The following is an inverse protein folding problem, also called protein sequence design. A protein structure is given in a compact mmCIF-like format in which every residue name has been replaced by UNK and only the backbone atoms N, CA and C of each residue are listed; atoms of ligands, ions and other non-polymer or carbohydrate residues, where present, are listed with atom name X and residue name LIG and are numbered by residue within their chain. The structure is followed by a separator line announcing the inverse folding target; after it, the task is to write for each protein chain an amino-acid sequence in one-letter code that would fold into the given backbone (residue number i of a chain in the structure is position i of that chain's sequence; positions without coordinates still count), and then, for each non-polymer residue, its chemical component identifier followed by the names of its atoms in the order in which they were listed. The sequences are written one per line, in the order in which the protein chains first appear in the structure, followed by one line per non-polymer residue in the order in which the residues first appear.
data_IF_949691595386
#
_entry.id   IF_949691595386
#
_cell.length_a   1.000
_cell.length_b   1.000
_cell.length_c   1.000
_cell.angle_alpha   90.00
_cell.angle_beta   90.00
_cell.angle_gamma   90.00
#
_symmetry.space_group_name_H-M   'P 1'
#
loop_
_entity.id
_entity.type
_entity.pdbx_description
1 polymer ?
#
# COMPACT_ATOMS: atom_id res chain seq x y z
N UNK A 1 -15.28 -4.39 0.07
CA UNK A 1 -15.16 -4.32 -0.97
C UNK A 1 -13.58 -5.16 -1.46
N UNK A 2 -13.69 -6.66 -2.41
CA UNK A 2 -13.02 -7.10 -2.20
C UNK A 2 -11.35 -6.23 -3.02
N UNK A 3 -10.27 -6.80 -2.00
CA UNK A 3 -9.26 -5.91 -2.13
C UNK A 3 -8.38 -6.69 -3.50
N UNK A 4 -8.21 -6.65 -4.32
CA UNK A 4 -7.73 -7.31 -5.37
C UNK A 4 -6.44 -6.11 -6.10
N UNK A 5 -5.19 -5.80 -5.44
CA UNK A 5 -3.80 -5.47 -5.76
C UNK A 5 -3.21 -6.08 -6.26
N UNK A 6 -2.88 -5.76 -7.35
CA UNK A 6 -1.38 -6.84 -8.11
C UNK A 6 -0.58 -5.66 -8.70
N UNK A 7 0.94 -5.94 -8.20
CA UNK A 7 1.90 -5.21 -9.22
C UNK A 7 1.72 -5.63 -10.62
N UNK A 8 1.57 -4.75 -11.57
CA UNK A 8 1.77 -5.43 -13.37
C UNK A 8 2.59 -5.32 -13.59
N UNK A 9 3.25 -4.29 -13.54
CA UNK A 9 4.82 -4.35 -13.80
C UNK A 9 5.67 -3.55 -12.84
N UNK A 10 6.79 -4.05 -13.03
CA UNK A 10 8.29 -3.40 -12.73
C UNK A 10 9.23 -3.51 -13.90
N UNK A 11 9.44 -1.87 -13.63
CA UNK A 11 10.65 -1.13 -14.53
C UNK A 11 11.91 -1.02 -13.55
N UNK A 12 12.87 -1.66 -13.60
CA UNK A 12 14.06 -1.14 -13.26
C UNK A 12 15.08 -0.20 -13.85
N UNK A 13 15.51 0.79 -13.27
CA UNK A 13 16.73 1.72 -13.88
C UNK A 13 17.90 1.25 -12.82
N UNK A 14 19.00 1.96 -13.29
CA UNK A 14 20.41 1.29 -12.71
C UNK A 14 20.46 1.34 -11.11
N UNK A 15 19.52 2.74 -11.04
CA UNK A 15 19.29 3.41 -9.15
C UNK A 15 18.14 3.65 -8.68
N UNK A 16 16.87 3.31 -9.62
CA UNK A 16 15.68 3.36 -9.29
C UNK A 16 14.75 1.85 -9.44
N UNK A 17 13.55 2.06 -9.43
CA UNK A 17 12.49 1.10 -9.25
C UNK A 17 11.00 1.68 -9.33
N UNK A 18 10.54 1.35 -10.59
CA UNK A 18 9.35 2.14 -10.98
C UNK A 18 8.39 0.34 -11.00
N UNK A 19 7.36 1.17 -10.07
CA UNK A 19 6.31 0.00 -9.38
C UNK A 19 5.28 0.50 -10.09
N UNK A 20 4.14 -0.14 -11.14
CA UNK A 20 2.80 0.21 -11.34
C UNK A 20 2.34 -0.74 -10.69
N UNK A 21 1.00 -0.64 -9.59
CA UNK A 21 -0.04 -1.15 -9.10
C UNK A 21 -1.34 -0.83 -9.78
N UNK A 22 -2.43 -2.19 -9.65
CA UNK A 22 -3.46 -1.90 -10.40
C UNK A 22 -4.53 -2.85 -8.93
N UNK A 23 -5.51 -1.95 -9.23
CA UNK A 23 -7.04 -2.72 -8.87
C UNK A 23 -7.69 -2.40 -9.07
N UNK A 24 -8.93 -3.20 -9.64
CA UNK A 24 -10.27 -3.23 -9.72
C UNK A 24 -11.16 -3.00 -8.80
N UNK A 25 -11.82 -1.56 -8.70
CA UNK A 25 -12.58 -1.07 -7.69
C UNK A 25 -14.48 -1.50 -8.52
N UNK A 26 -15.43 -1.95 -7.48
CA UNK A 26 -16.92 -1.61 -7.89
C UNK A 26 -17.00 -0.35 -7.14
N UNK A 27 -17.27 0.76 -7.54
CA UNK A 27 -17.58 1.85 -7.14
C UNK A 27 -19.39 2.35 -7.04
N UNK A 28 -19.78 1.52 -5.73
CA UNK A 28 -21.18 1.23 -5.35
C UNK A 28 -21.36 2.26 -4.60
N UNK A 29 -20.50 3.31 -4.09
CA UNK A 29 -20.71 4.35 -2.81
C UNK A 29 -20.56 5.34 -3.59
N UNK A 30 -20.99 6.69 -3.28
CA UNK A 30 -20.50 7.79 -4.10
C UNK A 30 -18.71 8.56 -3.17
N UNK A 31 -18.54 7.54 -2.56
CA UNK A 31 -17.23 7.80 -2.14
C UNK A 31 -16.79 6.32 -1.78
N UNK A 32 -15.50 6.15 -1.81
CA UNK A 32 -13.95 4.99 -1.71
C UNK A 32 -13.22 5.20 -1.77
N UNK A 33 -12.42 4.44 -0.37
CA UNK A 33 -11.22 4.74 0.00
C UNK A 33 -10.26 3.43 -0.31
N UNK A 34 -9.43 3.27 -1.07
CA UNK A 34 -8.84 2.56 -1.30
C UNK A 34 -7.48 3.06 -1.10
N UNK A 35 -6.60 1.83 -0.16
CA UNK A 35 -5.10 1.71 0.14
C UNK A 35 -4.22 0.92 -0.56
N UNK A 36 -3.60 0.94 -1.18
CA UNK A 36 -1.83 0.20 -1.46
C UNK A 36 -0.86 -0.13 -0.24
N UNK A 37 -1.38 -1.15 0.26
CA UNK A 37 0.05 -1.85 1.27
C UNK A 37 1.77 -2.11 0.78
N UNK A 38 2.40 -2.43 1.96
CA UNK A 38 3.25 -2.87 1.35
C UNK A 38 4.75 -1.73 0.48
N UNK A 39 3.98 -0.56 0.48
CA UNK A 39 5.14 -0.04 -0.30
C UNK A 39 6.51 0.52 0.17
N UNK A 40 7.38 0.54 -0.43
CA UNK A 40 8.93 0.35 -0.07
C UNK A 40 8.81 1.48 0.88
N UNK A 41 9.62 1.24 2.27
CA UNK A 41 9.92 2.26 3.30
C UNK A 41 10.86 3.45 2.63
N UNK A 42 11.17 3.07 1.65
CA UNK A 42 12.51 4.11 0.85
C UNK A 42 12.11 5.30 0.10
N UNK A 43 10.68 5.00 -0.32
CA UNK A 43 9.98 5.53 -1.47
C UNK A 43 9.62 6.94 -1.14
N UNK A 44 10.37 7.89 -2.22
CA UNK A 44 9.98 8.92 -2.12
C UNK A 44 8.27 9.65 -1.98
N UNK A 45 7.87 10.22 -1.15
CA UNK A 45 6.42 10.35 -1.06
C UNK A 45 6.23 11.63 -2.65
N UNK A 46 7.03 12.29 -2.60
CA UNK A 46 6.43 12.69 -4.05
C UNK A 46 7.05 12.12 -5.41
N UNK A 47 7.28 11.11 -5.45
CA UNK A 47 7.33 9.93 -6.66
C UNK A 47 6.21 9.06 -7.01
N UNK A 48 4.97 9.00 -5.60
CA UNK A 48 3.50 8.37 -6.10
C UNK A 48 2.73 9.56 -7.18
N UNK A 49 2.08 8.64 -7.91
CA UNK A 49 1.15 8.83 -9.11
C UNK A 49 -0.11 7.98 -9.27
N UNK A 50 -0.90 8.65 -9.17
CA UNK A 50 -2.74 7.81 -9.65
C UNK A 50 -3.09 8.39 -10.14
N UNK A 51 -4.08 7.23 -11.38
CA UNK A 51 -4.60 7.28 -12.47
C UNK A 51 -5.77 6.05 -12.27
N UNK A 52 -6.71 6.93 -12.03
CA UNK A 52 -8.27 6.10 -12.44
C UNK A 52 -8.76 6.16 -13.66
N UNK A 53 -9.52 5.09 -14.04
CA UNK A 53 -10.46 4.65 -15.31
C UNK A 53 -11.42 4.38 -15.50
N UNK A 54 -12.47 4.49 -15.92
CA UNK A 54 -14.10 3.72 -15.68
C UNK A 54 -14.99 4.29 -16.63
N UNK A 55 -15.77 3.73 -16.97
CA UNK A 55 -17.22 4.04 -17.37
C UNK A 55 -18.08 5.26 -16.61
N UNK A 56 -17.52 5.91 -15.30
CA UNK A 56 -18.12 6.36 -15.08
C UNK A 56 -17.30 8.11 -14.76
N UNK A 57 -17.69 9.16 -14.28
CA UNK A 57 -17.28 9.95 -13.91
C UNK A 57 -16.52 9.54 -12.74
N UNK A 58 -15.30 9.64 -12.47
CA UNK A 58 -14.38 9.24 -11.54
C UNK A 58 -13.51 10.86 -11.10
N UNK A 59 -13.91 11.19 -10.26
CA UNK A 59 -12.77 12.27 -9.22
C UNK A 59 -11.71 11.43 -8.43
N UNK A 60 -10.34 11.96 -8.24
CA UNK A 60 -9.69 12.14 -7.32
C UNK A 60 -9.54 12.88 -6.45
N UNK A 61 -10.26 13.03 -5.53
CA UNK A 61 -10.00 14.11 -4.30
C UNK A 61 -8.85 14.18 -3.68
N UNK A 62 -7.84 12.95 -3.60
CA UNK A 62 -6.71 13.25 -2.97
C UNK A 62 -5.63 12.07 -3.08
N UNK A 63 -4.87 11.58 -2.67
CA UNK A 63 -3.70 11.00 -2.21
C UNK A 63 -3.32 11.38 -0.71
N UNK A 64 -3.29 10.25 0.38
CA UNK A 64 -2.53 10.39 1.02
C UNK A 64 -1.70 9.24 1.57
N UNK A 65 -0.35 9.59 2.12
CA UNK A 65 0.53 8.47 2.05
C UNK A 65 0.60 8.71 4.34
N UNK A 66 0.67 7.61 4.48
CA UNK A 66 0.89 6.83 5.96
C UNK A 66 1.76 5.90 5.89
N UNK A 67 2.49 6.36 7.19
CA UNK A 67 3.81 5.34 7.91
C UNK A 67 3.20 4.61 9.16
N UNK A 68 2.96 3.50 9.16
CA UNK A 68 2.50 2.74 10.04
C UNK A 68 3.22 1.48 10.46
N UNK A 69 4.14 1.96 11.42
CA UNK A 69 4.85 1.76 12.31
C UNK A 69 4.13 0.35 12.98
N UNK A 70 4.50 -1.01 12.29
CA UNK A 70 4.13 -1.96 13.28
C UNK A 70 5.25 -2.65 13.99
N UNK A 71 4.82 -2.31 15.13
CA UNK A 71 5.74 -3.18 16.37
C UNK A 71 5.33 -4.54 16.41
N UNK A 72 6.89 -5.06 15.88
CA UNK A 72 6.28 -6.63 16.97
C UNK A 72 6.43 -7.06 18.24
N UNK A 73 5.57 -7.36 18.47
CA UNK A 73 5.03 -7.46 20.13
C UNK A 73 6.15 -8.69 20.58
N UNK A 74 6.90 -8.81 20.61
CA UNK A 74 8.19 -9.90 21.48
C UNK A 74 7.35 -10.62 22.98
N UNK A 75 6.39 -10.24 23.24
CA UNK A 75 6.01 -10.68 24.80
C UNK A 75 6.15 -12.19 24.43
N UNK A 76 5.66 -12.74 23.58
CA UNK A 76 6.07 -14.56 23.38
C UNK A 76 7.45 -15.00 23.88
N UNK A 77 8.34 -14.47 23.18
CA UNK A 77 9.82 -15.18 23.02
C UNK A 77 10.48 -14.59 24.65
N UNK A 78 10.55 -13.82 24.92
CA UNK A 78 10.27 -13.23 26.26
C UNK A 78 10.18 -13.51 27.65
N UNK A 79 8.74 -14.23 27.31
CA UNK A 79 8.65 -15.08 28.44
C UNK A 79 9.06 -16.62 28.80
N UNK A 80 9.66 -17.01 27.47
CA UNK A 80 10.47 -18.51 27.63
C UNK A 80 11.90 -18.17 28.32
N UNK A 81 12.53 -16.94 27.89
CA UNK A 81 13.69 -16.82 28.26
C UNK A 81 13.86 -16.64 29.98
N UNK A 82 12.93 -15.72 30.28
CA UNK A 82 12.45 -15.89 32.05
C UNK A 82 12.40 -17.31 32.80
N UNK A 83 11.52 -17.85 32.08
CA UNK A 83 11.75 -19.81 32.83
C UNK A 83 12.74 -20.36 32.64
N UNK A 84 13.57 -20.08 31.78
CA UNK A 84 14.97 -20.61 31.88
C UNK A 84 15.91 -20.30 32.55
N UNK A 85 15.77 -19.47 32.92
CA UNK A 85 16.79 -18.54 34.58
C UNK A 85 16.29 -18.87 35.53
#
# INVERSE_FOLDING_TARGET
MEKNEKIVQAVVYPDQVQITRQALLDLSSEKTVFVFENVPPTADQDSFRVKAFGEGIIQIDGIEIREEALEEDFSGPLQKLNQEM
#
